data_IF_627991764797
#
_entry.id   IF_627991764797
#
_cell.length_a   1.000
_cell.length_b   1.000
_cell.length_c   1.000
_cell.angle_alpha   90.00
_cell.angle_beta   90.00
_cell.angle_gamma   90.00
#
_symmetry.space_group_name_H-M   'P 1'
#
loop_
_entity.id
_entity.type
_entity.pdbx_description
1 polymer ?
#
# COMPACT_ATOMS: atom_id res chain seq x y z
N UNK A 1 17.10 -7.10 -11.39
CA UNK A 1 17.43 -6.08 -11.37
C UNK A 1 15.88 -5.15 -12.30
N UNK A 2 15.00 -5.16 -11.27
CA UNK A 2 14.18 -4.38 -11.65
C UNK A 2 14.36 -3.07 -11.41
N UNK A 3 14.41 -2.03 -12.76
CA UNK A 3 14.89 -0.42 -12.40
C UNK A 3 13.25 -0.09 -12.54
N UNK A 4 12.34 -0.24 -11.76
CA UNK A 4 11.13 0.25 -11.57
C UNK A 4 11.16 1.86 -11.45
N UNK A 5 10.29 2.66 -12.14
CA UNK A 5 10.39 4.04 -11.89
C UNK A 5 10.70 3.91 -9.91
N UNK A 6 11.12 5.25 -9.95
CA UNK A 6 11.04 5.83 -8.69
C UNK A 6 10.08 5.85 -7.76
N UNK A 7 9.82 5.02 -6.50
CA UNK A 7 8.20 5.08 -6.35
C UNK A 7 7.95 6.39 -5.36
N UNK A 8 7.17 6.97 -6.30
CA UNK A 8 6.39 8.25 -5.39
C UNK A 8 5.79 7.92 -4.86
N UNK A 9 6.16 8.09 -3.13
CA UNK A 9 4.92 8.24 -2.13
C UNK A 9 4.37 9.38 -1.45
N UNK A 10 3.11 9.22 -1.55
CA UNK A 10 2.10 10.12 -1.62
C UNK A 10 1.70 10.13 0.33
N UNK A 11 1.41 11.35 0.62
CA UNK A 11 1.27 11.47 2.31
C UNK A 11 0.45 12.71 2.20
N UNK A 12 -0.34 13.22 3.06
CA UNK A 12 -0.17 14.33 4.56
C UNK A 12 0.32 14.44 5.19
N UNK A 13 0.55 15.75 5.71
CA UNK A 13 1.44 16.39 6.78
C UNK A 13 0.13 16.72 7.44
N UNK A 14 0.51 16.29 8.47
CA UNK A 14 -0.48 17.01 10.52
C UNK A 14 0.19 17.74 11.17
N UNK A 15 0.00 19.20 11.32
CA UNK A 15 0.35 19.74 12.35
C UNK A 15 0.39 19.37 14.33
N UNK A 16 1.37 20.04 14.38
CA UNK A 16 1.04 20.00 15.46
C UNK A 16 -0.72 20.57 16.69
N UNK A 17 -1.05 20.96 15.49
CA UNK A 17 -2.66 21.64 15.89
C UNK A 17 -3.97 20.73 15.44
N UNK A 18 -3.42 19.83 14.38
CA UNK A 18 -4.12 19.03 13.99
C UNK A 18 -4.45 18.46 12.63
N UNK A 19 -4.07 20.09 12.06
CA UNK A 19 -4.61 20.54 10.65
C UNK A 19 -3.50 20.06 9.77
N UNK A 20 -4.01 19.50 8.50
CA UNK A 20 -3.49 19.15 7.36
C UNK A 20 -2.65 20.06 6.28
N UNK A 21 -1.70 20.19 6.17
CA UNK A 21 -0.75 21.37 5.00
C UNK A 21 -1.59 20.96 3.73
N UNK A 22 -2.22 22.09 3.45
CA UNK A 22 -2.80 22.39 2.01
C UNK A 22 -2.43 22.96 1.16
N UNK A 23 -2.67 22.56 -0.23
CA UNK A 23 -1.82 23.44 -1.35
C UNK A 23 -3.43 24.01 -1.61
N UNK A 24 -3.35 25.93 -1.81
CA UNK A 24 -4.95 25.81 -2.05
C UNK A 24 -5.15 26.15 -3.57
N UNK A 25 -6.13 25.96 -4.23
CA UNK A 25 -6.29 26.43 -5.31
C UNK A 25 -5.76 27.59 -6.22
N UNK A 26 -6.01 28.48 -5.57
CA UNK A 26 -5.79 29.76 -5.83
C UNK A 26 -4.73 30.17 -5.14
N UNK A 27 -3.86 31.25 -5.99
CA UNK A 27 -2.99 32.20 -5.45
C UNK A 27 -1.79 31.58 -4.64
N UNK A 28 -1.54 30.18 -5.03
CA UNK A 28 -0.80 29.15 -4.40
C UNK A 28 -0.30 29.28 -3.07
N UNK A 29 -1.12 29.78 -2.44
CA UNK A 29 -1.47 29.64 -0.75
C UNK A 29 -1.12 28.50 0.03
N UNK A 30 -0.38 28.31 0.64
CA UNK A 30 -0.37 27.00 1.83
C UNK A 30 -0.90 27.30 2.83
N UNK A 31 -1.94 26.44 3.38
CA UNK A 31 -2.80 26.73 4.91
C UNK A 31 -2.05 25.15 5.77
N UNK A 32 -2.18 25.31 6.74
CA UNK A 32 -2.49 23.98 7.72
C UNK A 32 -4.19 23.72 8.42
N UNK A 33 -4.63 24.28 8.11
CA UNK A 33 -6.04 23.89 8.39
C UNK A 33 -7.05 23.15 7.43
N UNK A 34 -6.38 22.12 6.74
CA UNK A 34 -7.59 21.10 6.29
C UNK A 34 -7.78 20.19 7.21
N UNK A 35 -9.33 19.21 7.30
CA UNK A 35 -9.70 18.65 9.18
C UNK A 35 -9.52 16.87 7.98
N UNK A 36 -8.88 16.87 6.91
CA UNK A 36 -8.89 15.18 6.98
C UNK A 36 -7.88 15.12 5.39
N UNK A 37 -7.08 14.24 5.27
CA UNK A 37 -6.77 14.38 4.06
C UNK A 37 -7.42 13.83 2.80
N UNK A 38 -7.60 15.01 1.93
CA UNK A 38 -8.02 14.57 0.48
C UNK A 38 -7.23 15.40 -0.15
N UNK A 39 -7.71 15.21 -2.03
CA UNK A 39 -7.02 15.86 -2.99
C UNK A 39 -5.92 17.01 -2.87
N UNK A 40 -6.80 17.95 -2.18
CA UNK A 40 -5.64 19.24 -1.87
C UNK A 40 -4.28 19.04 -0.59
N UNK A 41 -4.87 18.09 0.83
CA UNK A 41 -3.87 17.90 1.21
C UNK A 41 -3.17 16.62 1.20
N UNK A 42 -2.96 15.89 0.08
CA UNK A 42 -2.12 14.85 -0.54
C UNK A 42 -0.94 15.48 -1.56
N UNK A 43 0.33 15.21 -0.93
CA UNK A 43 1.53 15.85 -1.51
C UNK A 43 2.35 14.41 -1.58
N UNK A 44 2.95 14.74 -3.23
CA UNK A 44 4.01 13.31 -3.12
C UNK A 44 5.60 13.51 -2.77
N UNK A 45 5.87 12.69 -2.16
CA UNK A 45 7.60 13.12 -1.79
C UNK A 45 8.04 12.64 -2.89
N UNK A 46 9.15 13.68 -3.45
CA UNK A 46 10.36 13.35 -4.38
C UNK A 46 11.57 13.29 -3.60
N UNK A 47 12.26 12.17 -3.80
CA UNK A 47 13.53 11.78 -3.42
C UNK A 47 14.53 13.03 -4.46
N UNK A 48 15.53 13.83 -4.22
CA UNK A 48 16.24 14.71 -4.87
C UNK A 48 17.40 13.84 -4.75
N UNK A 49 18.18 13.09 -6.16
CA UNK A 49 19.38 12.84 -5.78
C UNK A 49 20.58 13.43 -6.33
N UNK A 50 21.69 14.07 -5.07
CA UNK A 50 22.95 14.01 -5.70
C UNK A 50 23.35 15.79 -4.71
N UNK A 51 22.19 15.71 -3.62
CA UNK A 51 22.94 16.84 -2.22
C UNK A 51 23.11 16.36 -1.01
N UNK A 52 23.42 15.51 -0.73
CA UNK A 52 24.45 15.00 0.50
C UNK A 52 25.64 15.87 1.12
N UNK A 53 24.96 16.67 1.62
CA UNK A 53 26.18 17.56 2.49
C UNK A 53 25.52 17.50 4.11
N UNK A 54 25.15 16.60 4.61
CA UNK A 54 24.69 16.52 5.65
C UNK A 54 25.93 16.52 7.20
N UNK A 55 25.87 17.67 7.50
CA UNK A 55 26.51 18.40 8.74
C UNK A 55 25.48 18.15 9.98
N UNK A 56 25.11 17.35 10.48
CA UNK A 56 24.25 17.17 11.90
C UNK A 56 23.44 16.44 12.54
N UNK A 57 23.90 16.07 13.65
CA UNK A 57 23.48 14.94 14.45
C UNK A 57 22.27 14.31 14.68
N UNK A 58 21.46 14.37 13.97
CA UNK A 58 20.27 13.88 13.93
C UNK A 58 20.70 12.65 12.26
N UNK A 59 19.70 11.24 12.02
CA UNK A 59 19.71 10.64 10.69
C UNK A 59 18.63 11.89 9.62
N UNK A 60 19.88 11.85 8.75
CA UNK A 60 19.38 12.57 7.88
C UNK A 60 18.89 11.81 6.43
N UNK A 61 17.13 11.91 6.61
CA UNK A 61 16.40 10.83 5.39
C UNK A 61 17.03 11.17 3.94
N UNK A 62 17.65 12.54 3.56
CA UNK A 62 17.94 12.82 2.79
C UNK A 62 17.04 14.35 2.26
N UNK A 63 17.33 14.98 0.84
CA UNK A 63 16.74 15.87 0.68
C UNK A 63 15.94 15.65 -0.48
N UNK A 64 14.68 15.94 0.03
CA UNK A 64 13.01 15.75 -0.82
C UNK A 64 12.37 17.20 -1.41
N UNK A 65 11.50 17.26 -2.18
CA UNK A 65 10.66 18.51 -2.30
C UNK A 65 9.41 17.71 -2.38
N UNK A 66 8.49 18.02 -2.18
CA UNK A 66 6.68 18.46 -2.31
C UNK A 66 6.33 18.85 -3.34
N UNK A 67 5.51 17.58 -4.08
CA UNK A 67 4.68 18.01 -5.34
C UNK A 67 3.29 17.98 -4.44
N UNK A 68 2.72 19.09 -4.75
CA UNK A 68 1.29 19.28 -4.66
C UNK A 68 -0.05 18.45 -5.36
N UNK A 69 -0.95 18.41 -5.48
CA UNK A 69 -2.50 18.20 -6.57
C UNK A 69 -2.14 18.53 -7.46
N UNK A 70 -2.02 20.00 -7.76
CA UNK A 70 -1.65 20.88 -8.71
C UNK A 70 -0.35 20.38 -9.70
N UNK A 71 0.77 20.11 -8.95
CA UNK A 71 1.56 19.73 -9.91
C UNK A 71 3.00 20.61 -9.27
N UNK A 72 2.85 21.21 -8.92
CA UNK A 72 3.62 22.58 -8.03
C UNK A 72 4.19 21.99 -6.83
N UNK A 73 5.35 23.01 -6.29
CA UNK A 73 6.13 22.01 -5.42
C UNK A 73 6.40 23.36 -4.40
N UNK A 74 5.98 22.16 -2.85
CA UNK A 74 6.37 23.26 -1.97
C UNK A 74 7.83 24.18 -1.93
N UNK A 75 7.43 25.22 -1.71
CA UNK A 75 8.71 26.22 -1.56
C UNK A 75 8.77 27.41 -0.34
N UNK A 76 9.76 27.52 0.00
CA UNK A 76 10.15 29.37 1.14
C UNK A 76 11.13 29.91 0.71
N UNK A 77 10.81 31.49 0.69
CA UNK A 77 11.55 32.19 0.15
C UNK A 77 12.66 32.75 1.71
N UNK A 78 13.35 33.82 1.32
CA UNK A 78 14.42 34.33 2.44
C UNK A 78 13.55 34.78 3.75
N UNK A 79 12.42 35.00 3.34
CA UNK A 79 11.47 36.07 4.64
C UNK A 79 10.43 35.64 5.05
N UNK A 80 10.65 33.66 4.83
CA UNK A 80 10.14 32.53 5.42
C UNK A 80 8.55 32.63 4.66
N UNK A 81 7.75 33.12 3.97
CA UNK A 81 7.12 33.02 3.01
C UNK A 81 6.74 31.45 2.46
N UNK A 82 6.03 30.69 2.89
CA UNK A 82 6.15 29.77 1.97
C UNK A 82 4.99 29.73 0.97
N UNK A 83 5.22 28.95 -0.28
CA UNK A 83 4.20 29.28 -1.30
C UNK A 83 4.21 27.67 -2.07
N UNK A 84 3.23 27.45 -2.92
CA UNK A 84 3.26 25.90 -4.39
C UNK A 84 3.53 26.74 -5.62
N UNK A 85 3.81 27.38 -6.29
CA UNK A 85 3.98 27.96 -7.22
C UNK A 85 5.34 27.61 -7.99
N UNK A 86 5.90 27.09 -7.60
CA UNK A 86 7.25 26.13 -8.38
C UNK A 86 6.90 24.97 -9.21
N UNK A 87 7.70 24.94 -10.82
CA UNK A 87 6.98 24.05 -11.37
C UNK A 87 8.23 23.27 -11.17
N UNK A 88 8.89 23.18 -11.66
CA UNK A 88 10.32 22.44 -11.29
C UNK A 88 11.44 22.37 -9.83
N UNK A 89 11.74 21.45 -9.62
CA UNK A 89 13.17 21.27 -8.05
C UNK A 89 14.23 21.81 -8.54
N UNK A 90 14.46 23.16 -7.18
CA UNK A 90 15.37 23.81 -7.02
C UNK A 90 15.83 24.39 -5.89
N UNK A 91 16.70 24.99 -5.30
CA UNK A 91 17.27 25.68 -4.17
C UNK A 91 16.22 25.92 -2.90
N UNK A 92 15.06 27.08 -3.26
CA UNK A 92 14.06 27.25 -2.88
C UNK A 92 13.11 26.10 -2.77
N UNK A 93 12.80 24.86 -3.12
CA UNK A 93 12.06 23.71 -3.23
C UNK A 93 12.99 22.51 -2.54
N UNK A 94 14.01 22.72 -1.67
CA UNK A 94 14.62 21.57 -1.58
C UNK A 94 14.45 21.73 -0.08
N UNK A 95 13.74 20.27 0.42
CA UNK A 95 13.92 20.19 1.72
C UNK A 95 14.75 18.83 2.51
N UNK A 96 15.26 19.30 3.42
CA UNK A 96 16.22 18.62 4.31
C UNK A 96 14.75 17.67 5.44
N UNK A 97 15.27 16.15 5.30
CA UNK A 97 13.84 15.50 6.19
C UNK A 97 14.77 14.77 7.56
N UNK A 98 14.27 15.44 8.43
CA UNK A 98 14.19 15.13 9.71
C UNK A 98 13.47 13.99 10.68
N UNK A 99 13.77 13.21 10.88
CA UNK A 99 12.62 12.18 11.22
C UNK A 99 13.35 12.03 12.38
N UNK A 100 12.40 12.25 13.57
CA UNK A 100 12.11 12.21 15.19
C UNK A 100 11.66 10.85 15.76
N UNK A 101 12.57 10.87 16.66
CA UNK A 101 12.49 9.03 17.82
C UNK A 101 10.63 8.89 17.84
N UNK A 102 10.00 9.92 17.98
CA UNK A 102 8.31 9.91 17.99
C UNK A 102 7.96 9.64 16.53
N UNK A 103 8.34 9.52 15.46
CA UNK A 103 7.46 9.45 14.02
C UNK A 103 7.06 10.44 13.40
N UNK A 104 7.52 11.50 14.14
CA UNK A 104 7.02 13.14 13.19
C UNK A 104 8.91 13.31 12.82
N UNK A 105 7.87 14.18 11.75
CA UNK A 105 9.09 14.80 10.43
C UNK A 105 9.19 16.24 11.19
N UNK A 106 10.27 16.63 10.94
CA UNK A 106 10.55 18.20 10.78
C UNK A 106 11.29 18.18 9.54
N UNK A 107 11.26 19.12 9.19
CA UNK A 107 11.54 19.85 7.26
C UNK A 107 12.03 20.49 7.47
N UNK A 108 13.67 21.20 7.18
CA UNK A 108 14.31 21.88 7.03
C UNK A 108 14.68 22.35 5.97
N UNK A 109 14.50 23.57 5.34
CA UNK A 109 15.17 24.07 4.37
C UNK A 109 16.47 24.42 3.69
N UNK A 110 16.87 23.13 2.23
CA UNK A 110 18.31 23.43 2.70
C UNK A 110 18.84 24.62 2.60
N UNK A 111 18.26 25.87 1.60
CA UNK A 111 18.97 26.97 1.18
C UNK A 111 19.19 27.62 2.56
N UNK A 112 17.75 28.07 3.43
CA UNK A 112 17.75 29.19 4.26
C UNK A 112 17.84 28.31 5.80
N UNK A 113 18.37 26.81 5.90
CA UNK A 113 18.61 26.44 7.25
C UNK A 113 17.17 26.37 8.14
N UNK A 114 16.29 26.89 7.84
CA UNK A 114 15.02 27.04 9.08
C UNK A 114 14.05 26.22 8.14
N UNK A 115 13.11 25.91 9.77
CA UNK A 115 11.91 24.84 9.42
C UNK A 115 10.68 25.30 9.17
N UNK A 116 10.09 24.25 8.55
CA UNK A 116 8.96 24.55 8.27
C UNK A 116 7.86 24.35 9.30
N UNK A 117 7.03 25.26 9.60
CA UNK A 117 6.07 25.38 10.94
C UNK A 117 4.25 25.16 10.31
N UNK A 118 3.35 25.08 10.86
CA UNK A 118 2.39 24.89 10.92
C UNK A 118 1.45 25.69 11.78
N UNK A 119 1.04 26.54 11.97
CA UNK A 119 -0.38 26.65 13.28
C UNK A 119 -1.35 27.08 12.09
N UNK A 120 -3.00 26.58 12.80
CA UNK A 120 -3.91 27.06 12.40
C UNK A 120 -3.60 27.45 10.58
N UNK A 121 -4.20 28.14 10.22
CA UNK A 121 -4.09 28.58 8.96
C UNK A 121 -2.73 29.59 8.42
N UNK A 122 -1.63 29.06 9.18
CA UNK A 122 -0.84 29.79 8.66
C UNK A 122 0.57 28.89 8.89
N UNK A 123 1.18 28.71 7.59
CA UNK A 123 2.18 27.94 7.43
C UNK A 123 3.32 28.97 7.13
N UNK A 124 4.49 28.70 7.67
CA UNK A 124 6.06 29.54 7.49
C UNK A 124 7.27 28.42 7.64
N UNK A 125 8.17 29.03 7.22
CA UNK A 125 9.84 28.34 7.01
C UNK A 125 10.72 29.94 7.82
N UNK A 126 10.34 29.89 9.15
CA UNK A 126 10.96 31.13 10.27
C UNK A 126 11.63 30.67 11.29
N UNK A 127 11.56 29.57 11.83
CA UNK A 127 11.95 28.49 12.98
C UNK A 127 13.45 27.76 12.82
N UNK A 128 14.55 28.51 13.65
CA UNK A 128 15.94 28.02 13.43
C UNK A 128 16.00 27.05 14.23
N UNK A 129 15.34 26.28 15.18
CA UNK A 129 15.02 25.38 16.02
C UNK A 129 13.70 24.83 15.87
N UNK A 130 13.53 23.47 15.99
CA UNK A 130 12.03 22.61 16.19
C UNK A 130 11.63 22.96 17.21
N UNK A 131 10.56 23.30 17.09
CA UNK A 131 9.77 23.25 18.34
C UNK A 131 8.51 22.58 17.81
N UNK A 132 7.29 22.55 18.83
CA UNK A 132 5.85 21.59 18.39
C UNK A 132 5.53 21.94 17.11
N UNK A 133 5.65 23.17 16.57
CA UNK A 133 4.92 23.87 15.20
C UNK A 133 5.83 23.74 14.64
N UNK A 134 6.56 22.73 14.36
CA UNK A 134 7.81 22.46 13.15
C UNK A 134 7.48 20.93 13.33
N UNK A 135 7.15 20.09 14.09
CA UNK A 135 6.88 18.76 13.82
C UNK A 135 5.46 18.15 13.19
N UNK A 136 5.87 17.49 11.98
CA UNK A 136 4.29 17.19 11.58
C UNK A 136 4.16 15.48 11.62
N UNK A 137 3.18 15.12 11.38
CA UNK A 137 2.78 14.14 12.03
C UNK A 137 2.25 13.28 10.16
N UNK A 138 2.98 12.07 9.94
CA UNK A 138 2.75 11.61 8.36
C UNK A 138 1.21 10.70 8.01
N UNK A 139 0.73 11.13 7.46
CA UNK A 139 -0.77 10.28 7.13
C UNK A 139 -0.11 9.83 5.81
N UNK A 140 0.14 8.56 5.65
CA UNK A 140 0.06 7.54 4.16
C UNK A 140 -1.52 8.08 3.72
N UNK A 141 -1.04 8.53 2.49
CA UNK A 141 -1.60 8.70 1.67
C UNK A 141 -1.80 7.47 0.06
N UNK A 142 -2.02 6.01 1.01
CA UNK A 142 -2.43 4.95 0.54
C UNK A 142 -3.71 4.32 0.71
N UNK A 143 -3.83 3.04 0.03
CA UNK A 143 -5.53 2.34 0.41
C UNK A 143 -5.22 1.76 1.70
N UNK A 144 -5.94 2.10 2.49
CA UNK A 144 -5.62 1.36 3.86
C UNK A 144 -5.71 -0.05 3.91
N UNK A 145 -6.11 -0.99 2.70
CA UNK A 145 -5.89 -2.34 2.76
C UNK A 145 -4.73 -3.04 1.83
N UNK A 146 -3.62 -3.17 2.18
CA UNK A 146 -2.65 -3.45 1.50
C UNK A 146 -1.76 -4.92 1.56
N UNK A 147 -0.87 -5.26 0.84
CA UNK A 147 -0.22 -6.35 1.25
C UNK A 147 1.15 -6.10 1.56
N UNK A 148 1.76 -6.58 2.58
CA UNK A 148 3.23 -6.04 3.53
C UNK A 148 4.25 -7.43 3.21
N UNK A 149 5.30 -6.56 2.38
CA UNK A 149 6.60 -7.35 2.03
C UNK A 149 7.13 -6.74 2.74
N UNK A 150 8.27 -8.14 3.18
CA UNK A 150 9.49 -8.37 4.01
C UNK A 150 11.23 -8.36 3.15
N UNK A 151 11.57 -7.49 3.17
CA UNK A 151 12.65 -7.56 1.48
C UNK A 151 14.09 -8.40 2.61
N UNK A 152 13.84 -8.48 3.79
CA UNK A 152 15.14 -9.42 4.72
C UNK A 152 14.53 -10.48 4.45
N UNK A 153 13.42 -10.75 4.80
CA UNK A 153 13.19 -12.14 4.26
C UNK A 153 12.75 -12.81 2.78
N UNK A 154 12.03 -12.04 2.41
CA UNK A 154 11.66 -11.71 0.49
C UNK A 154 10.37 -12.72 0.82
N UNK A 155 9.45 -12.02 1.92
CA UNK A 155 8.04 -13.00 2.08
C UNK A 155 7.03 -11.84 2.32
N UNK A 156 6.16 -12.10 2.37
CA UNK A 156 4.77 -11.34 2.60
C UNK A 156 4.43 -11.82 3.95
N UNK A 157 3.82 -10.72 4.66
CA UNK A 157 3.05 -11.14 5.76
C UNK A 157 1.69 -11.34 5.47
N UNK A 158 1.02 -12.17 6.41
CA UNK A 158 -0.17 -13.29 6.77
C UNK A 158 -0.66 -13.81 7.89
N UNK A 159 -2.13 -13.23 8.06
CA UNK A 159 -2.77 -14.03 9.51
C UNK A 159 -2.24 -15.41 9.11
N UNK A 160 -2.11 -16.01 10.27
CA UNK A 160 -1.82 -17.38 10.40
C UNK A 160 -2.13 -17.99 11.76
N UNK A 161 -3.43 -18.28 12.20
CA UNK A 161 -4.01 -18.70 12.94
C UNK A 161 -4.24 -17.53 14.35
N UNK A 162 -3.88 -17.33 15.02
CA UNK A 162 -3.86 -16.16 16.15
C UNK A 162 -2.77 -15.17 16.15
N UNK A 163 -2.07 -15.12 15.00
CA UNK A 163 -0.44 -14.57 14.70
C UNK A 163 -0.81 -13.48 13.32
N UNK A 164 0.25 -12.66 13.11
CA UNK A 164 1.01 -12.61 12.01
C UNK A 164 2.45 -12.99 11.88
N UNK A 165 2.25 -13.69 10.71
CA UNK A 165 3.56 -13.96 10.24
C UNK A 165 4.33 -13.71 8.92
N UNK A 166 5.51 -13.50 9.18
CA UNK A 166 6.23 -13.11 7.37
C UNK A 166 6.62 -14.62 6.61
N UNK A 167 6.08 -15.54 6.29
CA UNK A 167 5.91 -17.22 5.45
C UNK A 167 5.58 -17.00 3.87
N UNK A 168 4.83 -15.74 3.70
CA UNK A 168 4.15 -16.39 2.41
C UNK A 168 5.30 -15.92 0.76
N UNK A 169 5.14 -16.71 0.51
CA UNK A 169 6.10 -16.11 -0.89
C UNK A 169 5.40 -15.44 -1.85
N UNK A 170 4.09 -15.61 -2.10
CA UNK A 170 3.04 -14.43 -2.60
C UNK A 170 2.10 -14.10 -1.67
N UNK A 171 1.73 -13.05 -1.95
CA UNK A 171 -0.23 -12.73 -1.32
C UNK A 171 -0.96 -12.91 -2.01
N UNK A 172 -1.63 -14.42 -1.51
CA UNK A 172 -2.78 -14.71 -1.93
C UNK A 172 -3.70 -14.80 -0.87
N UNK A 173 -4.91 -15.06 -1.00
CA UNK A 173 -6.27 -15.34 0.16
C UNK A 173 -5.84 -14.06 0.83
N UNK A 174 -7.31 -14.05 1.77
CA UNK A 174 -7.74 -12.70 2.63
C UNK A 174 -6.76 -12.95 3.85
N UNK A 175 -6.43 -14.06 4.35
CA UNK A 175 -4.98 -13.83 5.42
C UNK A 175 -4.05 -12.71 4.58
N UNK A 176 -3.47 -12.59 4.04
CA UNK A 176 -2.47 -12.19 3.40
C UNK A 176 -3.15 -10.36 3.13
N UNK A 177 -4.64 -10.14 3.24
CA UNK A 177 -4.71 -8.62 3.14
C UNK A 177 -4.88 -8.07 4.53
N UNK A 178 -3.74 -7.52 4.72
CA UNK A 178 -3.42 -6.42 6.17
C UNK A 178 -4.06 -5.00 6.36
N UNK A 179 -4.20 -4.60 7.16
CA UNK A 179 -5.38 -2.97 7.23
C UNK A 179 -4.49 -2.48 7.73
N UNK A 180 -3.88 -0.75 7.14
CA UNK A 180 -2.99 -0.08 7.84
C UNK A 180 -3.97 1.62 8.12
N UNK A 181 -4.58 1.73 9.54
CA UNK A 181 -5.43 2.87 9.73
C UNK A 181 -4.20 3.90 10.53
N UNK A 182 -4.47 5.01 10.01
CA UNK A 182 -4.22 6.28 10.77
C UNK A 182 -4.76 6.74 11.87
N UNK A 183 -4.24 6.45 13.16
CA UNK A 183 -5.42 6.66 14.08
C UNK A 183 -5.48 8.55 14.83
N UNK A 184 -6.13 8.49 15.54
CA UNK A 184 -6.55 9.97 15.94
C UNK A 184 -4.91 10.22 17.04
N UNK A 185 -4.49 9.23 17.74
CA UNK A 185 -3.02 9.55 18.30
C UNK A 185 -1.81 9.55 17.16
N UNK A 186 -2.56 10.02 15.96
CA UNK A 186 -1.69 9.80 14.90
C UNK A 186 -0.47 9.03 14.58
N UNK A 187 -0.71 7.77 15.24
CA UNK A 187 -0.04 6.58 14.75
C UNK A 187 -1.00 5.89 13.99
N UNK A 188 0.32 4.52 14.29
CA UNK A 188 -0.83 3.59 13.13
C UNK A 188 -1.12 2.34 13.52
N UNK A 189 -2.29 1.94 13.15
CA UNK A 189 -2.68 0.57 13.43
C UNK A 189 -2.48 -0.38 12.15
N UNK A 190 -1.94 -1.76 12.57
CA UNK A 190 -1.77 -2.83 11.84
C UNK A 190 -2.90 -3.48 12.33
N UNK A 191 -4.09 -3.84 11.34
CA UNK A 191 -5.04 -5.46 11.44
C UNK A 191 -5.17 -6.07 10.57
N UNK A 192 -4.87 -7.59 10.80
CA UNK A 192 -4.90 -8.45 10.19
C UNK A 192 -6.62 -8.71 9.32
N UNK A 193 -6.95 -9.49 8.16
CA UNK A 193 -7.79 -9.39 7.69
C UNK A 193 -9.39 -9.83 8.40
N UNK A 194 -9.06 -11.03 9.71
CA UNK A 194 -10.32 -10.51 10.55
C UNK A 194 -10.66 -9.55 11.17
N UNK A 195 -10.03 -8.53 11.74
CA UNK A 195 -10.30 -7.07 11.82
C UNK A 195 -9.11 -7.24 13.24
N UNK A 196 -8.44 -7.97 13.34
CA UNK A 196 -7.86 -8.02 14.79
C UNK A 196 -6.50 -7.33 14.32
N UNK A 197 -6.29 -6.31 15.63
CA UNK A 197 -5.10 -5.50 15.57
C UNK A 197 -3.63 -6.32 16.07
N UNK A 198 -2.61 -6.38 15.60
CA UNK A 198 -1.38 -6.67 15.33
C UNK A 198 -0.70 -5.53 17.21
N UNK A 199 -0.35 -6.63 18.30
CA UNK A 199 0.31 -5.74 19.21
C UNK A 199 1.89 -5.83 19.09
N UNK A 200 2.53 -5.18 19.81
CA UNK A 200 3.64 -5.54 19.92
C UNK A 200 4.40 -6.42 20.49
N UNK A 201 3.74 -7.27 21.20
CA UNK A 201 4.19 -8.54 21.45
C UNK A 201 3.85 -9.65 20.82
N UNK A 202 3.39 -9.50 19.47
CA UNK A 202 2.73 -10.36 18.38
C UNK A 202 1.82 -10.72 18.77
N UNK A 203 0.96 -10.71 19.65
CA UNK A 203 -0.57 -11.10 19.97
C UNK A 203 -1.50 -10.02 18.87
N UNK A 204 -2.60 -10.91 18.51
CA UNK A 204 -4.02 -10.02 17.63
C UNK A 204 -5.07 -9.46 19.28
N UNK A 205 -5.23 -8.69 19.19
CA UNK A 205 -6.33 -8.24 20.06
C UNK A 205 -7.03 -7.02 19.47
N UNK A 206 -8.36 -6.76 20.40
CA UNK A 206 -9.23 -6.13 19.33
C UNK A 206 -8.90 -4.75 18.59
N UNK A 207 -9.65 -4.35 17.97
CA UNK A 207 -9.11 -3.07 16.74
C UNK A 207 -9.25 -1.87 17.68
N UNK A 208 -8.79 -1.02 17.90
CA UNK A 208 -8.20 0.48 18.64
C UNK A 208 -7.58 -0.02 20.28
N UNK A 209 -6.81 -1.25 19.71
CA UNK A 209 -6.30 -1.68 21.46
C UNK A 209 -5.10 -0.86 21.80
N UNK A 210 -5.10 0.34 21.80
CA UNK A 210 -4.44 1.35 22.54
C UNK A 210 -3.30 1.47 21.96
N UNK A 211 -2.22 1.77 22.90
CA UNK A 211 -0.65 1.96 23.10
C UNK A 211 -0.11 0.62 22.76
N UNK A 212 -0.39 -0.35 22.64
CA UNK A 212 -0.18 -1.56 22.61
C UNK A 212 -0.15 -2.43 20.77
N UNK A 213 -1.11 -1.49 20.61
CA UNK A 213 -1.17 -1.74 18.74
C UNK A 213 -1.01 -0.65 18.02
N UNK A 214 -0.19 0.73 18.70
CA UNK A 214 0.19 1.85 17.83
C UNK A 214 1.34 1.72 17.68
N UNK A 215 1.71 2.42 16.53
CA UNK A 215 3.26 2.79 15.97
C UNK A 215 2.92 3.34 15.06
N UNK A 216 4.78 4.17 14.70
CA UNK A 216 4.73 5.13 14.14
C UNK A 216 5.81 4.64 12.94
N UNK A 217 5.66 5.52 11.89
CA UNK A 217 6.53 4.87 10.54
C UNK A 217 7.52 5.54 10.86
N UNK A 218 8.65 4.65 10.05
CA UNK A 218 9.72 5.42 9.73
C UNK A 218 10.19 4.90 8.29
N UNK A 219 10.42 6.03 7.50
CA UNK A 219 10.71 5.75 5.84
C UNK A 219 12.11 5.57 5.50
N UNK A 220 12.55 4.85 4.88
CA UNK A 220 13.96 4.30 4.31
C UNK A 220 14.11 3.99 3.03
N UNK A 221 14.04 4.86 2.35
CA UNK A 221 14.46 4.46 0.52
C UNK A 221 13.29 3.66 0.07
N UNK A 222 11.79 4.61 0.46
CA UNK A 222 10.93 3.56 -0.31
C UNK A 222 10.79 2.75 0.55
N UNK A 223 10.89 1.92 1.57
CA UNK A 223 10.45 1.12 2.54
C UNK A 223 10.39 1.49 3.81
N UNK A 224 9.12 1.53 4.89
CA UNK A 224 8.56 1.66 6.45
C UNK A 224 9.56 0.99 7.22
N UNK A 225 9.28 1.43 8.54
CA UNK A 225 9.73 0.28 9.30
C UNK A 225 8.36 0.85 10.98
N UNK A 226 7.94 -0.03 10.92
CA UNK A 226 6.88 -0.04 12.42
C UNK A 226 7.74 0.05 13.75
N UNK A 227 7.51 1.52 14.42
CA UNK A 227 8.24 1.85 15.84
C UNK A 227 7.19 1.62 16.63
N UNK A 228 7.14 1.10 17.72
CA UNK A 228 6.31 0.90 18.84
C UNK A 228 5.82 1.89 19.82
N UNK A 229 5.24 1.99 21.03
CA UNK A 229 5.61 3.38 21.54
C UNK A 229 6.70 3.31 22.90
N UNK A 230 7.50 2.12 22.88
CA UNK A 230 8.63 1.91 23.76
C UNK A 230 10.28 2.21 22.90
N UNK A 231 9.82 2.46 21.18
CA UNK A 231 11.09 2.79 20.30
C UNK A 231 11.60 1.40 20.08
N UNK A 232 11.23 0.28 20.06
CA UNK A 232 11.16 -1.06 19.59
C UNK A 232 10.82 -1.09 17.69
N UNK A 233 11.48 -1.78 16.94
CA UNK A 233 11.04 -2.19 15.73
C UNK A 233 10.80 -3.27 15.54
N UNK A 234 9.20 -3.18 14.85
CA UNK A 234 8.55 -4.97 14.51
C UNK A 234 9.32 -5.14 13.55
N UNK A 235 9.31 -6.88 13.72
CA UNK A 235 10.56 -7.51 12.84
C UNK A 235 9.52 -8.78 12.67
N UNK A 236 9.66 -10.09 11.50
CA UNK A 236 9.97 -11.07 12.04
C UNK A 236 11.08 -12.01 13.23
N UNK A 237 9.63 -12.85 13.56
CA UNK A 237 10.94 -13.45 15.03
C UNK A 237 10.46 -14.69 14.63
N UNK A 238 11.68 -15.32 14.90
CA UNK A 238 11.57 -16.79 14.44
C UNK A 238 11.52 -17.61 13.56
N UNK A 239 12.03 -19.25 13.43
CA UNK A 239 11.69 -19.94 12.47
C UNK A 239 10.52 -19.57 11.62
N UNK A 240 9.21 -19.48 12.42
CA UNK A 240 8.12 -18.96 11.56
C UNK A 240 7.60 -17.82 11.16
N UNK A 241 8.39 -16.61 11.63
CA UNK A 241 8.66 -15.41 10.89
C UNK A 241 7.47 -14.51 11.44
N UNK A 242 7.17 -14.63 13.02
CA UNK A 242 5.77 -14.00 13.68
C UNK A 242 6.08 -12.77 13.91
N UNK A 243 5.47 -11.73 13.69
CA UNK A 243 5.76 -10.64 13.44
C UNK A 243 5.59 -9.77 14.81
N UNK A 244 6.69 -9.13 15.88
CA UNK A 244 6.61 -8.72 17.02
C UNK A 244 7.43 -7.46 17.13
N UNK A 245 7.36 -6.56 17.92
CA UNK A 245 8.55 -5.85 18.23
C UNK A 245 9.44 -6.46 18.97
N UNK A 246 10.95 -6.24 18.80
CA UNK A 246 11.81 -6.67 19.73
C UNK A 246 12.86 -5.19 19.70
N UNK A 247 13.60 -5.72 21.38
CA UNK A 247 14.45 -5.05 21.18
C UNK A 247 15.65 -4.69 20.42
N UNK A 248 16.08 -3.14 20.01
CA UNK A 248 17.00 -3.12 19.45
C UNK A 248 18.20 -3.71 20.36
N UNK A 249 19.18 -4.73 19.47
CA UNK A 249 20.56 -4.95 20.47
C UNK A 249 21.45 -4.13 20.20
N UNK A 250 21.34 -2.97 20.52
CA UNK A 250 22.04 -1.79 20.43
C UNK A 250 21.38 -0.45 21.18
N UNK A 251 22.17 -0.21 22.37
CA UNK A 251 21.28 0.96 23.08
C UNK A 251 21.44 2.10 22.22
N UNK A 252 21.88 2.79 21.38
CA UNK A 252 22.09 3.82 21.01
C UNK A 252 20.66 4.28 20.24
N UNK A 253 20.29 5.21 20.31
CA UNK A 253 18.95 6.03 20.06
C UNK A 253 18.92 6.53 18.71
N UNK A 254 20.22 6.45 17.46
CA UNK A 254 19.98 6.52 16.54
C UNK A 254 20.58 5.35 15.46
N UNK A 255 20.04 4.15 15.64
CA UNK A 255 19.98 2.93 14.76
C UNK A 255 19.37 2.89 13.76
N UNK A 256 19.93 3.08 12.82
CA UNK A 256 19.00 2.55 11.78
C UNK A 256 18.42 1.21 11.80
N UNK A 257 16.95 1.08 11.09
CA UNK A 257 16.56 -0.14 11.07
C UNK A 257 17.22 -1.22 10.35
N UNK A 258 17.43 -2.28 11.13
CA UNK A 258 17.52 -3.31 10.10
C UNK A 258 16.78 -4.22 9.04
N UNK A 259 17.56 -4.87 8.01
CA UNK A 259 17.14 -5.38 6.95
C UNK A 259 15.90 -5.57 7.28
N UNK A 260 15.79 -6.74 8.40
CA UNK A 260 14.00 -7.70 8.51
C UNK A 260 13.39 -6.50 9.55
N UNK A 261 13.65 -5.02 9.96
CA UNK A 261 12.75 -4.58 10.24
C UNK A 261 11.72 -3.54 9.20
N UNK A 262 12.53 -4.18 8.34
CA UNK A 262 11.90 -2.98 7.06
C UNK A 262 10.81 -3.46 5.98
N UNK A 263 9.91 -2.93 5.72
CA UNK A 263 8.70 -3.76 4.73
C UNK A 263 8.50 -2.40 3.91
N UNK A 264 8.00 -3.36 2.86
CA UNK A 264 7.26 -2.27 1.57
C UNK A 264 5.99 -2.66 1.59
N UNK A 265 5.11 -1.51 1.46
CA UNK A 265 3.62 -1.58 1.56
C UNK A 265 3.44 -1.84 0.54
N UNK A 266 2.81 -2.83 -0.07
CA UNK A 266 2.06 -2.52 -1.87
C UNK A 266 0.96 -2.53 -1.71
N UNK A 267 0.20 -2.20 -2.44
CA UNK A 267 -0.81 -2.22 -2.91
C UNK A 267 -1.86 -3.44 -3.14
N UNK A 268 -3.17 -3.40 -2.53
CA UNK A 268 -3.66 -5.25 -2.63
C UNK A 268 -3.94 -5.23 -3.56
N UNK A 269 -4.13 -6.40 -4.67
CA UNK A 269 -4.94 -6.61 -5.94
C UNK A 269 -6.40 -7.13 -5.24
N UNK A 270 -7.27 -7.13 -6.11
CA UNK A 270 -8.71 -7.59 -6.41
C UNK A 270 -8.69 -9.37 -6.48
N UNK A 271 -8.52 -10.01 -5.34
CA UNK A 271 -8.86 -11.79 -5.20
C UNK A 271 -10.32 -12.21 -5.44
N UNK A 272 -10.99 -13.00 -6.08
CA UNK A 272 -12.32 -13.17 -6.38
C UNK A 272 -12.53 -14.94 -6.38
N UNK A 273 -13.07 -15.47 -5.54
CA UNK A 273 -13.70 -16.97 -5.93
C UNK A 273 -14.78 -17.00 -6.77
N UNK A 274 -15.29 -17.91 -7.56
CA UNK A 274 -16.25 -17.45 -8.88
C UNK A 274 -16.83 -19.19 -8.39
N UNK A 275 -18.29 -19.06 -7.99
CA UNK A 275 -18.76 -20.74 -8.53
C UNK A 275 -19.67 -20.69 -9.39
N UNK A 276 -19.99 -21.79 -10.02
CA UNK A 276 -20.74 -22.13 -11.17
C UNK A 276 -22.16 -22.23 -10.78
N UNK A 277 -23.37 -21.06 -11.37
CA UNK A 277 -24.41 -21.16 -10.87
C UNK A 277 -25.37 -21.88 -10.77
N UNK A 278 -25.59 -22.92 -11.56
CA UNK A 278 -26.04 -24.62 -11.89
C UNK A 278 -25.84 -24.91 -10.89
N UNK A 279 -24.22 -25.18 -10.58
CA UNK A 279 -23.73 -26.42 -10.00
C UNK A 279 -23.37 -25.77 -8.65
N UNK A 280 -23.06 -24.87 -7.67
CA UNK A 280 -22.84 -24.67 -6.47
C UNK A 280 -21.57 -24.63 -6.29
N UNK A 281 -20.91 -25.38 -7.45
CA UNK A 281 -19.56 -25.62 -7.32
C UNK A 281 -18.19 -24.36 -6.97
N UNK A 282 -16.93 -24.45 -7.03
CA UNK A 282 -16.02 -23.73 -6.99
C UNK A 282 -15.41 -23.85 -8.30
N UNK A 283 -14.84 -22.78 -8.77
CA UNK A 283 -14.03 -23.03 -10.19
C UNK A 283 -12.60 -22.86 -9.77
N UNK A 284 -11.81 -23.73 -10.17
CA UNK A 284 -10.54 -24.69 -9.98
C UNK A 284 -9.54 -24.51 -10.72
N UNK A 285 -8.43 -23.94 -10.66
CA UNK A 285 -7.27 -24.33 -11.40
C UNK A 285 -6.37 -25.31 -11.49
N UNK A 286 -6.62 -26.30 -10.14
CA UNK A 286 -5.97 -27.24 -9.28
C UNK A 286 -5.43 -28.15 -10.54
N UNK A 287 -6.25 -28.72 -11.16
CA UNK A 287 -6.40 -29.90 -12.16
C UNK A 287 -5.23 -29.82 -13.44
N UNK A 288 -4.29 -30.01 -13.76
CA UNK A 288 -3.98 -29.50 -14.75
C UNK A 288 -3.62 -28.14 -15.48
N UNK A 289 -3.94 -28.25 -16.99
CA UNK A 289 -4.41 -27.15 -17.21
C UNK A 289 -6.01 -26.06 -17.58
N UNK A 290 -6.46 -27.06 -17.43
CA UNK A 290 -7.80 -26.81 -17.37
C UNK A 290 -8.57 -25.83 -15.97
N UNK A 291 -9.43 -24.90 -16.49
CA UNK A 291 -10.18 -24.22 -15.39
C UNK A 291 -11.41 -24.74 -15.34
N UNK A 292 -11.96 -25.29 -13.96
CA UNK A 292 -13.15 -26.04 -14.30
C UNK A 292 -14.12 -25.63 -12.88
N UNK A 293 -15.27 -25.69 -13.24
CA UNK A 293 -16.50 -25.35 -11.60
C UNK A 293 -16.62 -26.75 -11.59
N UNK A 294 -15.47 -27.45 -10.47
CA UNK A 294 -15.57 -28.94 -10.08
C UNK A 294 -15.76 -29.03 -8.37
N UNK A 295 -14.69 -28.30 -7.74
CA UNK A 295 -14.59 -28.26 -6.56
C UNK A 295 -15.42 -27.83 -5.63
N UNK A 296 -15.43 -28.18 -4.28
CA UNK A 296 -16.36 -27.81 -3.21
C UNK A 296 -16.00 -26.73 -2.42
N UNK A 297 -14.68 -26.62 -1.70
CA UNK A 297 -14.22 -26.06 -1.14
C UNK A 297 -13.18 -25.16 -1.76
N UNK A 298 -12.88 -23.78 -1.16
CA UNK A 298 -12.27 -22.24 -1.65
C UNK A 298 -10.82 -22.96 -1.07
N UNK A 299 -10.07 -22.46 -1.65
CA UNK A 299 -8.62 -22.68 -1.38
C UNK A 299 -7.20 -21.46 -2.44
N UNK A 300 -6.69 -21.87 -2.30
CA UNK A 300 -5.00 -21.14 -3.07
C UNK A 300 -5.64 -21.15 -4.62
N UNK A 301 -6.08 -22.31 -5.14
CA UNK A 301 -6.53 -22.84 -6.56
C UNK A 301 -7.91 -22.24 -7.31
N UNK A 302 -8.88 -22.07 -5.84
CA UNK A 302 -10.31 -21.92 -6.46
C UNK A 302 -10.20 -20.56 -6.63
N UNK A 303 -8.99 -19.55 -5.78
CA UNK A 303 -8.98 -18.02 -5.79
C UNK A 303 -8.12 -17.42 -7.08
N UNK A 304 -8.93 -16.20 -7.58
CA UNK A 304 -8.03 -15.86 -8.67
C UNK A 304 -7.74 -14.06 -8.75
N UNK A 305 -6.72 -13.69 -8.76
CA UNK A 305 -6.34 -12.32 -8.68
C UNK A 305 -7.10 -11.46 -10.22
N UNK A 306 -7.70 -10.24 -9.86
CA UNK A 306 -8.62 -9.97 -11.18
C UNK A 306 -7.57 -9.30 -11.20
N UNK A 307 -7.26 -8.31 -12.35
CA UNK A 307 -6.18 -7.70 -12.85
C UNK A 307 -6.49 -6.28 -13.80
N UNK A 308 -7.24 -5.13 -13.95
CA UNK A 308 -7.54 -4.31 -15.03
C UNK A 308 -6.44 -4.68 -15.88
N UNK A 309 -7.40 -4.00 -17.29
CA UNK A 309 -6.35 -4.55 -18.41
C UNK A 309 -7.33 -3.66 -19.89
N UNK A 310 -6.68 -3.25 -20.53
CA UNK A 310 -7.35 -2.12 -21.44
C UNK A 310 -8.41 -3.42 -22.06
N UNK A 311 -9.65 -2.80 -21.98
CA UNK A 311 -11.12 -3.51 -22.59
C UNK A 311 -11.59 -4.65 -21.51
N UNK A 312 -10.70 -4.53 -20.15
CA UNK A 312 -11.88 -5.10 -19.09
C UNK A 312 -11.08 -5.81 -18.42
N UNK A 313 -11.26 -7.49 -17.62
CA UNK A 313 -9.99 -7.86 -16.88
C UNK A 313 -9.26 -9.51 -17.09
N UNK A 314 -8.37 -9.58 -16.95
CA UNK A 314 -7.28 -10.76 -17.11
C UNK A 314 -7.60 -11.35 -15.24
N UNK A 315 -7.45 -12.78 -15.30
CA UNK A 315 -7.74 -13.54 -14.30
C UNK A 315 -6.32 -14.58 -14.21
N UNK A 316 -5.64 -14.29 -12.96
CA UNK A 316 -4.42 -14.84 -12.62
C UNK A 316 -4.41 -15.66 -11.68
N UNK A 317 -3.74 -16.83 -11.72
CA UNK A 317 -3.68 -18.53 -11.12
C UNK A 317 -2.58 -18.00 -9.36
N UNK A 318 -2.86 -18.85 -8.66
CA UNK A 318 -1.93 -19.09 -7.57
C UNK A 318 -0.56 -19.44 -8.16
N UNK A 319 -0.22 -20.17 -8.96
CA UNK A 319 0.45 -20.47 -9.42
C UNK A 319 1.88 -19.63 -10.85
N UNK A 320 0.91 -18.43 -10.68
CA UNK A 320 1.38 -17.23 -11.38
C UNK A 320 0.76 -17.40 -12.80
N UNK A 321 -0.08 -18.32 -13.45
CA UNK A 321 -0.14 -18.09 -15.04
C UNK A 321 -1.70 -17.70 -14.96
N UNK A 322 -2.02 -17.10 -15.95
CA UNK A 322 -3.15 -17.12 -16.34
C UNK A 322 -4.11 -17.57 -17.10
N UNK A 323 -5.28 -17.30 -16.76
CA UNK A 323 -6.56 -17.83 -17.89
C UNK A 323 -6.88 -17.68 -19.34
N UNK A 324 -6.65 -18.51 -20.30
CA UNK A 324 -6.43 -18.86 -21.16
C UNK A 324 -7.08 -19.15 -22.23
N UNK A 325 -7.60 -18.65 -23.17
CA UNK A 325 -8.61 -19.74 -24.21
C UNK A 325 -7.77 -20.71 -25.19
N UNK A 326 -8.23 -21.89 -25.40
CA UNK A 326 -7.73 -22.94 -25.73
C UNK A 326 -8.05 -22.83 -27.14
N UNK A 327 -7.57 -22.49 -28.65
CA UNK A 327 -7.55 -22.22 -29.81
C UNK A 327 -8.24 -23.29 -30.34
N UNK A 328 -8.04 -24.29 -29.61
CA UNK A 328 -8.83 -25.73 -30.54
C UNK A 328 -9.88 -26.47 -30.19
N UNK A 329 -9.99 -26.03 -28.75
CA UNK A 329 -11.21 -26.23 -28.00
C UNK A 329 -12.21 -25.29 -27.52
N UNK A 330 -12.01 -23.82 -27.37
CA UNK A 330 -12.85 -22.62 -26.55
C UNK A 330 -12.34 -22.81 -25.13
N UNK A 331 -11.59 -24.23 -24.57
CA UNK A 331 -11.95 -24.29 -22.91
C UNK A 331 -10.76 -23.59 -22.59
N UNK A 332 -11.66 -22.82 -20.94
CA UNK A 332 -10.20 -21.86 -20.53
C UNK A 332 -9.48 -22.53 -19.72
N UNK A 333 -8.15 -22.55 -19.91
CA UNK A 333 -7.25 -23.06 -19.26
C UNK A 333 -5.90 -21.81 -18.64
N UNK A 334 -5.59 -22.51 -17.50
CA UNK A 334 -4.53 -21.57 -16.88
C UNK A 334 -2.74 -21.88 -17.34
N UNK A 335 -3.10 -21.02 -18.84
CA UNK A 335 -1.39 -21.77 -19.55
C UNK A 335 -1.09 -20.59 -20.39
N UNK A 336 -1.33 -18.76 -20.13
CA UNK A 336 -0.98 -17.95 -20.16
C UNK A 336 -0.33 -17.64 -19.18
N UNK A 337 1.11 -17.39 -19.77
CA UNK A 337 2.68 -16.80 -18.63
C UNK A 337 3.14 -16.08 -18.34
N UNK A 338 2.10 -14.63 -19.03
CA UNK A 338 1.88 -13.03 -19.21
C UNK A 338 0.90 -12.55 -19.19
N UNK A 339 0.40 -11.33 -18.40
CA UNK A 339 -0.85 -11.06 -18.86
C UNK A 339 -1.17 -10.55 -20.34
N UNK A 340 -0.47 -10.17 -21.14
CA UNK A 340 -0.31 -9.85 -22.42
C UNK A 340 -0.57 -10.86 -23.17
N UNK A 341 -0.61 -12.04 -22.84
CA UNK A 341 -0.87 -13.18 -23.64
C UNK A 341 -2.26 -13.94 -22.61
N UNK A 342 -2.78 -13.07 -22.16
CA UNK A 342 -4.15 -13.95 -21.42
C UNK A 342 -5.43 -13.46 -21.65
N UNK A 343 -6.36 -14.46 -21.17
CA UNK A 343 -7.68 -13.57 -22.15
C UNK A 343 -7.90 -12.91 -21.30
N UNK A 344 -8.92 -11.47 -21.72
CA UNK A 344 -9.60 -10.54 -21.25
C UNK A 344 -11.31 -11.03 -21.34
N UNK A 345 -11.77 -10.40 -19.95
CA UNK A 345 -12.90 -10.71 -19.52
C UNK A 345 -13.56 -9.34 -19.59
N UNK A 346 -14.95 -9.28 -20.00
CA UNK A 346 -16.22 -8.04 -19.70
C UNK A 346 -16.81 -8.65 -18.89
N UNK A 347 -16.84 -8.21 -17.12
CA UNK A 347 -17.97 -8.70 -16.22
C UNK A 347 -19.13 -8.34 -16.45
N UNK A 348 -20.14 -8.73 -16.86
CA UNK A 348 -21.49 -8.72 -17.37
C UNK A 348 -22.47 -9.11 -15.69
N UNK A 349 -23.40 -8.22 -14.86
CA UNK A 349 -23.81 -7.96 -14.28
C UNK A 349 -25.12 -9.07 -14.39
N UNK A 350 -25.68 -10.05 -13.94
CA UNK A 350 -27.24 -10.37 -13.97
C UNK A 350 -27.39 -10.79 -12.94
N UNK A 351 -28.43 -9.61 -12.48
CA UNK A 351 -28.97 -9.82 -11.09
C UNK A 351 -27.55 -10.24 -10.10
N UNK A 352 -28.21 -11.01 -9.30
CA UNK A 352 -26.86 -11.26 -8.23
C UNK A 352 -25.78 -12.78 -8.84
N UNK A 353 -25.65 -12.99 -10.23
CA UNK A 353 -24.52 -13.57 -10.62
C UNK A 353 -23.99 -12.29 -11.60
N UNK A 354 -22.97 -12.75 -12.20
CA UNK A 354 -22.18 -12.06 -13.22
C UNK A 354 -21.56 -13.43 -14.48
N UNK A 355 -21.89 -12.81 -15.29
CA UNK A 355 -21.30 -13.36 -16.49
C UNK A 355 -19.80 -12.96 -17.29
N UNK A 356 -18.90 -14.11 -17.23
CA UNK A 356 -17.68 -13.18 -17.90
C UNK A 356 -17.72 -13.76 -19.58
N UNK A 357 -17.90 -12.41 -20.06
CA UNK A 357 -17.74 -12.30 -21.91
C UNK A 357 -16.18 -11.86 -22.11
N UNK A 358 -15.56 -12.90 -23.49
CA UNK A 358 -14.54 -12.68 -23.78
C UNK A 358 -14.37 -11.42 -24.60
N UNK A 359 -13.65 -10.75 -24.82
CA UNK A 359 -13.66 -9.86 -25.68
C UNK A 359 -13.45 -9.93 -27.15
N UNK A 360 -14.73 -10.11 -27.82
CA UNK A 360 -15.28 -11.10 -28.71
C UNK A 360 -16.60 -11.54 -29.25
N UNK A 361 -17.23 -11.14 -28.14
CA UNK A 361 -18.31 -11.66 -27.63
C UNK A 361 -18.93 -12.72 -27.00
N UNK A 362 -17.82 -14.10 -26.76
CA UNK A 362 -18.54 -15.25 -26.50
C UNK A 362 -18.63 -15.21 -24.49
N UNK A 363 -19.39 -15.72 -24.24
CA UNK A 363 -19.50 -16.15 -22.73
C UNK A 363 -18.83 -17.32 -22.21
N UNK A 364 -18.64 -17.17 -21.00
CA UNK A 364 -18.22 -18.16 -20.29
C UNK A 364 -19.13 -19.10 -20.26
N UNK A 365 -18.97 -20.58 -20.49
CA UNK A 365 -20.06 -21.38 -19.77
C UNK A 365 -19.16 -23.19 -19.22
N UNK A 366 -20.15 -23.89 -18.05
CA UNK A 366 -19.72 -24.74 -18.02
C UNK A 366 -20.02 -25.82 -18.66
N UNK A 367 -19.42 -26.69 -18.62
CA UNK A 367 -19.47 -28.19 -19.76
C UNK A 367 -19.97 -28.90 -18.86
N UNK A 368 -20.72 -30.12 -18.94
CA UNK A 368 -21.45 -31.42 -17.80
C UNK A 368 -20.59 -31.45 -17.14
N UNK A 369 -19.11 -31.60 -17.39
CA UNK A 369 -17.94 -32.74 -16.29
C UNK A 369 -17.24 -30.91 -15.86
N UNK A 370 -18.02 -29.88 -15.98
CA UNK A 370 -17.27 -28.84 -14.99
C UNK A 370 -16.04 -27.67 -16.14
N UNK A 371 -15.58 -28.50 -16.76
CA UNK A 371 -14.57 -27.56 -17.26
C UNK A 371 -15.13 -26.22 -18.33
N UNK A 372 -14.90 -25.30 -17.63
CA UNK A 372 -15.38 -24.07 -18.32
C UNK A 372 -14.54 -24.08 -20.09
N UNK A 373 -15.64 -22.89 -20.72
CA UNK A 373 -15.06 -22.67 -22.03
C UNK A 373 -16.13 -22.15 -21.98
N UNK A 374 -15.42 -20.54 -23.28
CA UNK A 374 -15.57 -19.55 -23.90
C UNK A 374 -16.30 -20.01 -25.34
N UNK A 375 -17.76 -20.65 -25.26
CA UNK A 375 -18.11 -20.86 -27.05
C UNK A 375 -19.65 -20.28 -26.88
N UNK A 376 -20.43 -20.07 -25.88
CA UNK A 376 -22.05 -19.25 -25.99
C UNK A 376 -21.90 -17.90 -26.63
N UNK A 377 -22.97 -17.83 -27.36
CA UNK A 377 -23.21 -16.50 -27.51
C UNK A 377 -24.46 -15.59 -26.85
N UNK A 378 -24.99 -16.48 -25.94
CA UNK A 378 -25.72 -15.82 -24.82
C UNK A 378 -25.31 -16.25 -23.46
N UNK A 379 -25.37 -15.43 -22.73
CA UNK A 379 -25.24 -15.22 -20.99
C UNK A 379 -26.41 -16.61 -20.52
N UNK A 380 -25.85 -18.12 -20.80
CA UNK A 380 -26.56 -19.16 -19.97
C UNK A 380 -26.52 -19.15 -18.70
N UNK A 381 -27.56 -20.04 -17.77
CA UNK A 381 -27.72 -20.15 -16.68
C UNK A 381 -26.50 -20.88 -15.46
N UNK A 382 -25.31 -20.85 -16.65
CA UNK A 382 -23.76 -20.73 -16.11
C UNK A 382 -23.34 -19.37 -15.59
N UNK A 383 -24.09 -18.39 -14.72
CA UNK A 383 -23.84 -17.61 -14.16
C UNK A 383 -22.60 -17.83 -13.15
N UNK A 384 -21.64 -16.84 -12.67
CA UNK A 384 -21.22 -17.18 -11.45
C UNK A 384 -21.05 -15.76 -10.63
N UNK A 385 -21.10 -16.56 -9.17
CA UNK A 385 -21.84 -15.69 -7.95
C UNK A 385 -20.03 -15.14 -7.37
N UNK A 386 -19.95 -13.98 -6.92
CA UNK A 386 -18.84 -13.41 -6.64
C UNK A 386 -19.47 -13.43 -5.10
N UNK A 387 -18.48 -14.09 -4.32
CA UNK A 387 -18.14 -13.92 -2.65
C UNK A 387 -17.21 -12.33 -2.69
#
# INVERSE_FOLDING_TARGET
>A
MSDGPPRSLQLGLVSGAGGYLTAETFGFKVTASGSSLKKKQTWTLETLTGTGTGTGDAPDCGTVSLRSHLGRLLGADRDGAVSCDAETPGAATAWGLQARPDGRWALRHVEHGRYLGGSADRVRCFAQTVGNTELWSVHLATHPQLNLYNPGRKRYAQLSGDSVSVSCDVPWGVGSLLSLTFGEDRRYELRASDGRSLRADGALGPPRGGAASSFSLELHAGSVAFKDTEGRYLCPSGPSGILKSVRAASSSASSRPAKDELFVLEESRAQVTLRGNSSGRAVSARQGLDISANQEEEGETETFQMEAVPGGWSLRCFGGSYWAVSAASGGLQASASSQSSAAVFEVVWRGRAVALQLRGGKFVTAKKNGQLQATADTAGSATHTPH
#
